data_IF_298654158338
#
_entry.id   IF_298654158338
#
_cell.length_a   1.000
_cell.length_b   1.000
_cell.length_c   1.000
_cell.angle_alpha   90.00
_cell.angle_beta   90.00
_cell.angle_gamma   90.00
#
_symmetry.space_group_name_H-M   'P 1'
#
loop_
_entity.id
_entity.type
_entity.pdbx_description
1 polymer ?
#
# COMPACT_ATOMS: atom_id res chain seq x y z
N UNK A 1 2.21 -0.15 -18.45
CA UNK A 1 3.07 0.42 -17.58
C UNK A 1 2.30 1.56 -16.42
N UNK A 2 1.06 2.27 -16.88
CA UNK A 2 0.83 3.15 -16.28
C UNK A 2 0.46 2.84 -15.15
N UNK A 3 -0.25 1.75 -14.61
CA UNK A 3 -0.97 1.15 -13.25
C UNK A 3 0.40 0.95 -12.10
N UNK A 4 1.48 1.02 -12.50
CA UNK A 4 2.87 0.76 -11.89
C UNK A 4 3.01 2.08 -11.15
N UNK A 5 3.46 2.98 -12.22
CA UNK A 5 4.04 3.90 -11.91
C UNK A 5 3.02 4.79 -10.90
N UNK A 6 1.51 4.58 -11.04
CA UNK A 6 0.58 5.16 -10.14
C UNK A 6 0.74 4.31 -8.92
N UNK A 7 0.89 3.22 -8.95
CA UNK A 7 0.39 2.71 -7.59
C UNK A 7 2.56 3.13 -6.70
N UNK A 8 3.36 3.02 -7.31
CA UNK A 8 4.55 3.74 -7.09
C UNK A 8 4.06 5.58 -6.35
N UNK A 9 3.75 5.93 -7.39
CA UNK A 9 3.53 7.41 -6.73
C UNK A 9 2.57 7.36 -5.20
N UNK A 10 1.75 6.46 -5.26
CA UNK A 10 0.53 6.52 -4.01
C UNK A 10 1.36 5.69 -3.41
N UNK A 11 2.23 5.01 -3.67
CA UNK A 11 3.09 4.75 -2.68
C UNK A 11 3.91 5.28 -1.28
N UNK A 12 4.67 6.35 -2.32
CA UNK A 12 5.61 7.57 -2.15
C UNK A 12 4.94 8.33 -1.15
N UNK A 13 3.74 8.81 -1.48
CA UNK A 13 2.71 9.90 -0.94
C UNK A 13 2.32 8.95 0.29
N UNK A 14 1.87 8.00 0.38
CA UNK A 14 1.79 7.08 1.43
C UNK A 14 2.77 6.90 2.44
N UNK A 15 3.98 6.71 2.21
CA UNK A 15 5.10 6.48 3.20
C UNK A 15 5.41 8.08 3.17
N UNK A 16 5.34 9.17 2.60
CA UNK A 16 5.24 10.12 3.32
C UNK A 16 4.14 10.68 4.85
N UNK A 17 2.79 10.41 4.04
CA UNK A 17 2.00 10.29 5.36
C UNK A 17 2.22 10.12 6.64
N UNK A 18 2.77 8.44 6.18
CA UNK A 18 3.51 7.59 7.41
C UNK A 18 4.38 8.45 8.24
N UNK A 19 5.71 8.54 7.69
CA UNK A 19 6.59 9.32 8.43
C UNK A 19 6.12 10.35 8.85
N UNK A 20 5.35 11.44 8.19
CA UNK A 20 4.39 12.24 8.70
C UNK A 20 3.56 12.56 10.26
N UNK A 21 3.27 11.23 10.29
CA UNK A 21 2.11 10.54 10.99
C UNK A 21 2.78 9.77 12.47
N UNK A 22 4.02 9.25 11.98
CA UNK A 22 5.31 8.61 13.13
C UNK A 22 6.26 9.90 13.49
N UNK A 23 6.23 11.20 12.84
CA UNK A 23 7.12 12.66 13.43
C UNK A 23 6.09 13.17 14.24
N UNK A 24 4.87 13.28 14.21
CA UNK A 24 3.57 13.86 14.98
C UNK A 24 3.09 13.12 16.12
N UNK A 25 3.51 11.86 16.31
CA UNK A 25 2.57 11.29 16.78
C UNK A 25 2.64 11.47 18.56
N UNK A 26 3.34 12.02 18.90
CA UNK A 26 2.97 12.55 19.77
C UNK A 26 2.28 13.75 20.64
N UNK A 27 2.05 14.70 19.33
CA UNK A 27 0.64 15.72 19.01
C UNK A 27 -0.48 14.47 19.09
N UNK A 28 -0.55 13.93 19.20
CA UNK A 28 -2.26 13.23 18.82
C UNK A 28 -2.38 12.80 20.15
N UNK A 29 -3.74 12.78 20.77
CA UNK A 29 -4.49 12.63 21.79
C UNK A 29 -4.13 11.42 22.48
N UNK A 30 -3.68 11.38 23.75
CA UNK A 30 -3.49 10.08 24.50
C UNK A 30 -4.59 9.03 24.30
N UNK A 31 -5.36 9.23 24.21
CA UNK A 31 -6.71 8.12 24.20
C UNK A 31 -6.35 7.24 22.56
N UNK A 32 -5.75 8.10 21.50
CA UNK A 32 -5.72 7.37 20.68
C UNK A 32 -4.29 6.56 20.39
N UNK A 33 -3.29 7.18 21.14
CA UNK A 33 -2.34 6.55 21.27
C UNK A 33 -1.86 5.23 22.13
N UNK A 34 -2.62 5.55 23.44
CA UNK A 34 -2.89 4.70 24.57
C UNK A 34 -3.40 3.49 24.24
N UNK A 35 -4.28 3.69 23.45
CA UNK A 35 -4.97 2.55 23.20
C UNK A 35 -4.65 1.22 22.72
N UNK A 36 -4.18 0.14 23.41
CA UNK A 36 -3.30 -1.10 22.71
C UNK A 36 -2.02 -0.77 22.51
N UNK A 37 -1.43 0.31 23.07
CA UNK A 37 0.02 0.46 22.79
C UNK A 37 0.16 0.93 21.58
N UNK A 38 -0.81 1.80 21.19
CA UNK A 38 -0.64 2.17 19.76
C UNK A 38 -0.61 1.38 18.61
N UNK A 39 -0.33 0.16 18.84
CA UNK A 39 -0.64 -1.30 17.58
C UNK A 39 -1.99 -0.94 16.65
N UNK A 40 -3.36 -0.69 17.31
CA UNK A 40 -4.08 -0.54 16.86
C UNK A 40 -4.55 0.56 15.19
N UNK A 41 -3.74 1.90 15.84
CA UNK A 41 -3.64 2.78 14.55
C UNK A 41 -2.73 2.74 13.72
N UNK A 42 -1.91 1.65 13.79
CA UNK A 42 -0.85 1.58 12.82
C UNK A 42 -0.96 0.80 12.13
N UNK A 43 -2.16 -0.24 12.38
CA UNK A 43 -2.71 -1.23 11.59
C UNK A 43 -3.75 -0.65 10.70
N UNK A 44 -4.40 0.14 10.99
CA UNK A 44 -5.49 0.93 10.50
C UNK A 44 -4.54 2.03 9.15
N UNK A 45 -3.38 2.49 9.77
CA UNK A 45 -2.45 3.12 8.40
C UNK A 45 -1.67 2.28 7.65
N UNK A 46 -1.66 1.29 7.94
CA UNK A 46 -1.38 -0.30 6.74
C UNK A 46 -1.92 -0.34 6.27
N UNK A 47 -3.19 -0.47 7.15
CA UNK A 47 -4.47 -1.01 5.84
C UNK A 47 -5.53 -0.19 4.75
N UNK A 48 -4.69 1.21 5.20
CA UNK A 48 -5.27 2.50 4.80
C UNK A 48 -4.25 2.99 3.39
N UNK A 49 -3.11 2.60 3.89
CA UNK A 49 -1.45 2.59 2.46
C UNK A 49 -2.29 1.31 1.63
N UNK A 50 -2.48 0.00 1.64
CA UNK A 50 -2.40 -1.04 1.16
C UNK A 50 -4.18 -0.55 -0.28
N UNK A 51 -5.09 -0.03 1.06
CA UNK A 51 -6.19 0.27 0.24
C UNK A 51 -5.61 1.20 -1.19
N UNK A 52 -4.94 2.56 -0.71
CA UNK A 52 -4.65 3.32 -1.96
C UNK A 52 -3.42 3.13 -2.72
N UNK A 53 -2.62 2.12 -2.45
CA UNK A 53 -1.86 1.30 -3.38
C UNK A 53 -2.60 0.92 -4.32
N UNK A 54 -3.40 -0.54 -4.07
CA UNK A 54 -4.68 -1.11 -4.47
C UNK A 54 -4.89 -0.26 -5.31
N UNK A 55 -5.95 0.81 -5.22
CA UNK A 55 -6.54 1.41 -6.03
C UNK A 55 -6.37 2.00 -7.03
N UNK A 56 -5.09 2.67 -6.74
CA UNK A 56 -4.36 3.12 -7.74
C UNK A 56 -3.67 2.07 -8.40
N UNK A 57 -3.17 1.37 -8.21
CA UNK A 57 -2.50 0.16 -9.14
C UNK A 57 -4.18 -0.80 -10.32
N UNK A 58 -5.03 -0.64 -8.92
CA UNK A 58 -6.12 -1.20 -10.08
C UNK A 58 -6.83 -0.09 -10.51
N UNK A 59 -6.67 1.06 -11.09
CA UNK A 59 -7.30 2.33 -11.93
C UNK A 59 -7.02 1.75 -13.55
N UNK A 60 -5.64 1.27 -13.51
CA UNK A 60 -5.00 1.29 -14.64
C UNK A 60 -5.50 0.15 -15.72
N UNK A 61 -6.60 -0.70 -15.59
CA UNK A 61 -6.84 -1.75 -16.54
C UNK A 61 -6.10 -3.22 -15.31
N UNK A 62 -6.83 -3.95 -14.88
CA UNK A 62 -5.98 -4.88 -13.95
C UNK A 62 -6.03 -6.28 -14.40
N UNK A 63 -5.59 -6.20 -15.84
CA UNK A 63 -5.11 -7.69 -16.88
C UNK A 63 -4.15 -8.37 -16.15
N UNK A 64 -3.05 -7.46 -16.03
CA UNK A 64 -1.86 -8.13 -15.61
C UNK A 64 -1.55 -8.77 -14.81
N UNK A 65 -0.99 -9.93 -14.25
CA UNK A 65 -1.15 -10.60 -13.19
C UNK A 65 0.50 -10.28 -12.74
N UNK A 66 1.21 -9.43 -13.33
CA UNK A 66 2.40 -8.76 -13.00
C UNK A 66 2.26 -7.83 -11.65
N UNK A 67 0.97 -7.12 -11.90
CA UNK A 67 0.22 -6.17 -10.71
C UNK A 67 0.07 -6.85 -9.34
N UNK A 68 -0.01 -7.93 -8.85
CA UNK A 68 0.12 -9.02 -7.86
C UNK A 68 1.30 -8.17 -7.17
N UNK A 69 2.36 -8.94 -7.76
CA UNK A 69 3.74 -9.08 -6.16
C UNK A 69 3.81 -7.35 -6.26
N UNK A 70 3.96 -6.60 -7.20
CA UNK A 70 4.37 -5.21 -7.28
C UNK A 70 2.72 -4.75 -5.74
N UNK A 71 1.74 -5.08 -6.43
CA UNK A 71 1.07 -4.31 -4.74
C UNK A 71 1.60 -4.69 -3.93
N UNK A 72 1.61 -5.62 -3.28
CA UNK A 72 2.48 -6.35 -2.37
C UNK A 72 4.04 -5.92 -1.74
N UNK A 73 4.84 -5.63 -2.80
CA UNK A 73 5.65 -4.51 -2.78
C UNK A 73 6.06 -3.26 -2.52
N UNK A 74 5.33 -3.03 -3.13
CA UNK A 74 4.63 -0.80 -3.00
C UNK A 74 4.17 -0.84 -1.67
N UNK A 75 2.73 -1.64 -1.66
CA UNK A 75 2.39 -1.57 -0.15
C UNK A 75 3.49 -1.84 1.47
N UNK A 76 3.79 -2.57 1.26
CA UNK A 76 4.54 -2.92 2.27
C UNK A 76 6.26 -1.65 2.10
N UNK A 77 6.32 -1.45 0.82
CA UNK A 77 7.59 -0.94 0.92
C UNK A 77 7.47 0.69 1.87
N UNK A 78 6.07 0.84 1.25
CA UNK A 78 5.67 2.66 1.81
C UNK A 78 5.76 2.54 3.07
N UNK A 79 5.03 1.50 3.84
CA UNK A 79 4.75 1.26 5.13
C UNK A 79 6.78 1.48 5.80
N UNK A 80 7.42 0.62 4.98
CA UNK A 80 8.70 0.13 5.85
C UNK A 80 9.62 1.49 5.20
N UNK A 81 9.17 1.92 4.09
CA UNK A 81 9.76 3.49 4.00
C UNK A 81 9.16 5.08 4.87
N UNK A 82 8.26 4.58 5.54
CA UNK A 82 7.65 5.79 6.01
C UNK A 82 7.77 5.58 7.56
N UNK A 83 7.92 4.11 7.91
CA UNK A 83 8.57 3.93 9.49
C UNK A 83 9.96 4.06 9.55
N UNK A 84 11.02 4.16 8.43
CA UNK A 84 12.49 4.67 8.33
C UNK A 84 12.59 6.07 8.60
N UNK A 85 11.47 6.85 7.75
CA UNK A 85 11.65 8.42 7.33
C UNK A 85 11.12 9.06 8.81
N UNK A 86 10.24 8.61 9.23
CA UNK A 86 9.46 9.21 10.28
C UNK A 86 10.75 8.85 11.84
N UNK A 87 11.36 7.77 11.83
CA UNK A 87 12.11 7.55 12.82
C UNK A 87 13.53 8.21 12.87
N UNK A 88 14.03 8.35 11.55
CA UNK A 88 14.78 8.65 11.15
C UNK A 88 14.89 9.93 11.42
N UNK A 89 14.17 10.64 11.44
CA UNK A 89 14.07 12.31 11.71
C UNK A 89 13.90 12.73 12.53
N UNK A 90 13.07 11.94 13.81
CA UNK A 90 12.79 12.25 14.65
C UNK A 90 14.00 11.34 15.93
N UNK A 91 14.88 10.74 15.73
CA UNK A 91 16.15 10.42 15.84
C UNK A 91 17.12 11.31 16.07
N UNK A 92 16.97 11.87 14.59
CA UNK A 92 18.08 12.67 14.43
C UNK A 92 17.83 14.23 14.93
N UNK A 93 16.35 14.64 15.15
CA UNK A 93 16.15 15.56 15.85
C UNK A 93 16.58 15.48 17.75
N UNK A 94 16.02 14.80 17.72
CA UNK A 94 16.44 14.16 19.31
C UNK A 94 17.77 14.24 19.85
N UNK A 95 19.35 14.33 18.76
CA UNK A 95 20.55 14.10 18.65
C UNK A 95 20.91 15.54 18.80
N UNK A 96 20.22 16.08 17.99
CA UNK A 96 20.27 17.55 18.38
C UNK A 96 20.21 18.54 19.39
N UNK A 97 18.90 18.43 19.75
CA UNK A 97 18.49 18.72 21.11
C UNK A 97 18.83 18.38 22.46
N UNK A 98 19.46 19.52 22.96
CA UNK A 98 19.60 19.25 24.43
C UNK A 98 18.70 18.19 25.51
N UNK A 99 19.03 17.32 26.27
CA UNK A 99 18.05 16.52 26.98
C UNK A 99 16.97 17.46 27.57
N UNK A 100 17.17 18.38 27.87
CA UNK A 100 16.09 19.35 28.94
C UNK A 100 15.82 19.95 27.67
N UNK A 101 15.69 20.31 26.97
CA UNK A 101 14.61 20.62 25.93
C UNK A 101 13.91 20.15 24.38
N UNK A 102 14.20 18.40 24.90
CA UNK A 102 13.25 17.75 23.95
C UNK A 102 11.80 17.60 24.29
N UNK A 103 11.46 18.72 23.06
CA UNK A 103 9.50 18.52 23.17
C UNK A 103 9.76 17.65 21.69
N UNK A 104 8.19 17.51 21.32
CA UNK A 104 8.08 16.84 19.82
C UNK A 104 8.78 17.68 18.91
N UNK A 105 9.32 16.66 17.85
CA UNK A 105 9.74 17.67 16.50
C UNK A 105 8.74 18.18 16.22
N UNK A 106 9.13 19.44 15.17
CA UNK A 106 8.69 20.51 14.99
C UNK A 106 9.19 20.49 13.73
N UNK A 107 8.46 21.52 12.59
CA UNK A 107 8.34 21.66 11.34
C UNK A 107 10.10 21.86 10.99
N UNK A 108 10.59 22.60 11.42
CA UNK A 108 11.52 22.96 11.69
C UNK A 108 12.89 22.22 11.93
N UNK A 109 12.74 20.97 12.52
CA UNK A 109 13.21 19.08 12.48
C UNK A 109 13.61 18.33 11.50
N UNK A 110 12.44 19.03 10.24
CA UNK A 110 12.25 18.15 8.86
C UNK A 110 13.54 18.81 8.22
N UNK A 111 14.94 18.51 8.47
CA UNK A 111 16.16 18.97 7.42
C UNK A 111 16.85 17.21 6.68
N UNK A 112 17.62 17.52 5.94
CA UNK A 112 18.29 16.08 4.89
C UNK A 112 19.27 15.96 6.64
N UNK A 113 19.76 16.92 7.25
CA UNK A 113 20.79 16.60 7.72
C UNK A 113 20.49 15.93 9.50
N UNK A 114 19.10 16.15 9.70
CA UNK A 114 18.32 15.11 10.88
C UNK A 114 18.29 14.16 10.17
N UNK A 115 17.57 14.05 9.29
CA UNK A 115 17.40 12.92 8.61
C UNK A 115 18.75 11.73 8.62
N UNK A 116 19.65 12.36 7.70
CA UNK A 116 20.71 11.27 7.50
C UNK A 116 21.55 11.12 9.31
N UNK A 117 21.61 11.93 10.00
CA UNK A 117 21.55 11.95 11.09
C UNK A 117 21.07 10.77 12.32
N UNK A 118 20.02 9.87 11.76
CA UNK A 118 19.16 9.70 12.63
C UNK A 118 18.98 8.43 11.72
N UNK A 119 19.35 8.03 10.37
CA UNK A 119 19.43 7.19 9.68
C UNK A 119 20.23 5.70 9.73
N UNK A 120 20.68 5.83 10.63
CA UNK A 120 21.27 4.62 11.22
C UNK A 120 20.88 3.91 12.07
N UNK A 121 20.48 4.61 13.37
CA UNK A 121 19.27 4.19 14.13
C UNK A 121 18.29 3.44 14.14
N UNK A 122 17.73 4.35 12.78
CA UNK A 122 16.40 4.23 11.90
C UNK A 122 16.79 2.55 11.44
N UNK A 123 17.22 2.61 10.79
CA UNK A 123 18.10 1.19 10.22
C UNK A 123 18.33 -0.09 10.84
N UNK A 124 18.97 0.53 12.29
CA UNK A 124 19.32 -0.58 13.65
C UNK A 124 17.56 -1.36 13.90
N UNK A 125 16.78 -1.05 14.03
CA UNK A 125 15.36 -1.32 14.40
C UNK A 125 15.36 -2.70 13.64
N UNK A 126 15.85 -2.95 12.55
CA UNK A 126 15.18 -4.07 11.20
C UNK A 126 16.57 -4.86 11.47
N UNK A 127 17.16 -4.53 12.48
CA UNK A 127 18.81 -5.66 12.44
C UNK A 127 18.32 -6.04 14.01
N UNK A 128 17.36 -5.55 14.82
CA UNK A 128 17.45 -6.45 16.26
C UNK A 128 16.34 -7.65 16.63
N UNK A 129 16.41 -8.52 17.29
CA UNK A 129 15.88 -9.43 17.40
C UNK A 129 14.40 -9.76 17.59
N UNK A 130 13.83 -10.67 16.31
CA UNK A 130 12.14 -10.30 16.41
C UNK A 130 11.09 -10.32 17.58
N UNK A 131 11.53 -10.54 18.74
CA UNK A 131 10.93 -10.40 19.68
C UNK A 131 10.57 -8.95 19.95
N UNK A 132 11.60 -7.96 19.63
CA UNK A 132 11.78 -6.64 20.30
C UNK A 132 10.82 -5.92 18.85
N UNK A 133 10.79 -6.63 17.74
CA UNK A 133 10.63 -5.90 16.27
C UNK A 133 9.59 -6.52 15.28
N UNK A 134 8.53 -7.58 16.29
CA UNK A 134 7.59 -8.19 15.62
C UNK A 134 6.50 -6.96 14.88
N UNK A 135 6.28 -6.22 15.72
CA UNK A 135 4.85 -5.10 15.69
C UNK A 135 5.46 -4.47 14.43
N UNK A 136 6.75 -3.86 13.70
CA UNK A 136 7.24 -3.61 12.56
C UNK A 136 6.73 -4.82 11.58
N UNK A 137 7.27 -5.65 11.67
CA UNK A 137 6.83 -6.73 10.80
C UNK A 137 5.46 -6.93 10.06
N UNK A 138 4.83 -7.03 11.44
CA UNK A 138 3.11 -7.23 11.33
C UNK A 138 3.14 -6.48 10.39
N UNK A 139 3.03 -4.62 10.68
CA UNK A 139 2.58 -4.18 9.95
C UNK A 139 2.85 -3.92 8.58
N UNK A 140 4.16 -4.33 7.81
CA UNK A 140 4.70 -5.00 6.74
C UNK A 140 4.03 -6.09 5.94
N UNK A 141 3.51 -6.89 6.74
CA UNK A 141 3.20 -7.92 6.61
C UNK A 141 1.26 -8.10 5.97
N UNK A 142 0.93 -7.08 7.12
CA UNK A 142 -0.44 -6.71 6.93
C UNK A 142 -0.74 -5.67 5.31
N UNK A 143 -0.14 -5.06 5.40
CA UNK A 143 -0.19 -3.99 4.42
C UNK A 143 -0.34 -4.83 3.22
N UNK A 144 1.35 -5.35 3.38
CA UNK A 144 1.13 -6.76 1.66
C UNK A 144 0.60 -7.68 1.41
N UNK A 145 -0.45 -7.84 2.18
CA UNK A 145 -1.28 -9.23 1.97
C UNK A 145 -2.26 -8.77 1.93
N UNK A 146 -3.03 -7.39 2.10
CA UNK A 146 -4.25 -6.76 2.30
C UNK A 146 -4.30 -6.25 0.87
N UNK A 147 -2.99 -5.47 0.37
CA UNK A 147 -2.80 -5.65 -1.21
C UNK A 147 -2.73 -6.01 -1.76
N UNK A 148 -2.73 -7.18 -1.40
CA UNK A 148 -2.24 -8.49 -2.98
C UNK A 148 -3.44 -9.23 -2.51
N UNK A 149 -4.23 -9.31 -1.59
CA UNK A 149 -5.95 -9.72 -1.96
C UNK A 149 -6.63 -8.91 -2.47
N UNK A 150 -7.06 -7.25 -2.70
CA UNK A 150 -7.80 -6.43 -2.87
C UNK A 150 -7.54 -6.27 -4.91
N UNK A 151 -6.02 -6.74 -4.81
CA UNK A 151 -5.85 -6.15 -6.28
C UNK A 151 -6.18 -8.30 -7.13
N UNK A 152 -5.39 -9.10 -5.98
CA UNK A 152 -6.30 -10.51 -6.83
C UNK A 152 -7.79 -10.54 -6.41
N UNK A 153 -8.49 -10.07 -5.64
CA UNK A 153 -9.96 -10.18 -5.97
C UNK A 153 -10.19 -9.14 -7.28
N UNK A 154 -9.74 -7.82 -7.24
CA UNK A 154 -10.00 -7.08 -8.53
C UNK A 154 -9.84 -7.83 -9.80
N UNK A 155 -9.16 -8.40 -9.72
CA UNK A 155 -8.30 -9.16 -11.56
C UNK A 155 -9.50 -10.05 -11.57
N UNK A 156 -9.24 -10.84 -10.58
CA UNK A 156 -10.38 -12.12 -10.75
C UNK A 156 -11.61 -11.78 -11.61
N UNK A 157 -12.57 -10.70 -10.54
CA UNK A 157 -13.61 -10.05 -10.95
C UNK A 157 -13.81 -9.44 -12.39
N UNK A 158 -12.62 -8.70 -12.70
CA UNK A 158 -12.46 -8.46 -14.27
C UNK A 158 -12.37 -9.45 -15.34
N UNK A 159 -11.68 -10.40 -14.92
CA UNK A 159 -11.33 -11.74 -15.79
C UNK A 159 -12.56 -12.13 -15.93
N UNK A 160 -13.74 -12.57 -14.75
CA UNK A 160 -15.06 -13.07 -14.80
C UNK A 160 -15.77 -12.32 -15.58
N UNK A 161 -16.07 -10.95 -15.49
CA UNK A 161 -16.55 -10.37 -15.90
C UNK A 161 -16.36 -9.95 -17.80
N UNK A 162 -15.01 -10.17 -17.94
CA UNK A 162 -14.83 -10.26 -19.17
C UNK A 162 -15.09 -11.82 -20.00
N UNK A 163 -14.63 -12.67 -19.00
CA UNK A 163 -15.39 -14.41 -19.60
C UNK A 163 -16.73 -14.30 -20.08
N UNK A 164 -17.55 -13.65 -18.96
CA UNK A 164 -19.06 -13.79 -19.25
C UNK A 164 -19.38 -13.07 -20.70
N UNK A 165 -18.53 -12.07 -20.78
CA UNK A 165 -18.63 -10.58 -21.90
C UNK A 165 -18.66 -11.79 -23.17
N UNK A 166 -17.09 -12.50 -22.76
CA UNK A 166 -16.86 -12.95 -24.59
C UNK A 166 -17.76 -14.48 -24.54
N UNK A 167 -18.03 -14.93 -23.67
CA UNK A 167 -19.58 -16.18 -23.28
C UNK A 167 -20.58 -15.29 -24.18
N UNK A 168 -21.23 -14.55 -23.62
CA UNK A 168 -22.44 -14.09 -24.29
C UNK A 168 -22.44 -13.20 -25.59
N UNK A 169 -21.06 -12.80 -26.15
CA UNK A 169 -20.45 -12.33 -27.34
C UNK A 169 -20.90 -13.70 -28.90
N UNK A 170 -19.98 -14.86 -27.67
CA UNK A 170 -20.27 -16.08 -28.58
C UNK A 170 -21.62 -16.83 -28.77
N UNK A 171 -22.55 -16.57 -27.52
CA UNK A 171 -23.73 -16.96 -27.45
C UNK A 171 -24.92 -16.03 -28.63
N UNK A 172 -24.85 -15.16 -28.76
CA UNK A 172 -25.00 -13.74 -29.90
C UNK A 172 -24.94 -14.49 -31.37
N UNK A 173 -23.51 -14.41 -31.29
CA UNK A 173 -22.98 -15.39 -32.54
C UNK A 173 -23.48 -17.05 -33.05
N UNK A 174 -24.00 -17.70 -32.20
CA UNK A 174 -24.84 -18.55 -31.98
C UNK A 174 -26.35 -18.57 -32.19
N UNK A 175 -26.86 -17.40 -33.19
CA UNK A 175 -28.09 -17.13 -33.41
C UNK A 175 -28.00 -18.47 -34.43
N UNK A 176 -29.10 -18.74 -34.41
CA UNK A 176 -29.14 -19.86 -35.70
C UNK A 176 -29.33 -19.53 -36.93
N UNK A 177 -28.74 -19.42 -37.93
CA UNK A 177 -28.47 -18.86 -39.16
C UNK A 177 -29.77 -19.72 -39.56
N UNK A 178 -30.88 -18.61 -39.58
CA UNK A 178 -32.40 -19.20 -40.58
C UNK A 178 -32.14 -19.47 -41.41
N UNK A 179 -32.24 -20.47 -41.48
CA UNK A 179 -32.54 -21.68 -42.62
C UNK A 179 -33.44 -21.73 -43.22
N UNK A 180 -33.84 -20.91 -44.10
CA UNK A 180 -35.28 -20.31 -44.64
C UNK A 180 -35.81 -21.90 -45.07
N UNK A 181 -36.64 -22.57 -44.59
CA UNK A 181 -37.49 -23.82 -45.77
C UNK A 181 -37.42 -23.88 -46.71
N UNK A 182 -36.88 -23.10 -47.42
CA UNK A 182 -37.55 -22.74 -49.00
C UNK A 182 -36.29 -22.76 -49.80
N UNK A 183 -35.15 -23.99 -49.70
CA UNK A 183 -34.54 -23.99 -51.11
C UNK A 183 -34.94 -24.79 -51.75
N UNK A 184 -35.47 -24.27 -53.11
CA UNK A 184 -36.19 -25.59 -54.08
C UNK A 184 -34.95 -26.45 -54.49
N UNK A 185 -35.16 -27.47 -54.09
CA UNK A 185 -33.81 -28.66 -54.70
C UNK A 185 -34.10 -28.34 -56.50
N UNK A 186 -33.47 -27.79 -57.05
CA UNK A 186 -32.66 -27.30 -58.30
C UNK A 186 -32.54 -28.95 -59.11
N UNK A 187 -33.53 -29.75 -59.94
CA UNK A 187 -32.26 -31.07 -60.22
C UNK A 187 -31.35 -30.75 -61.43
#
# INVERSE_FOLDING_TARGET
MPGLLLGLLAALVCSACLGAAVLFQRRLPEVVTGFGGGVPLSLALSVLIALLVALAIGAVRPRSLVLLPFSALYAGGAVVAGQITGSALMIGAALRTPPAERDAPDLSDVTVATFTGGLPDALSLYRQPLTETWAAWLYIAVAALVSLLLVTFRVLRVRRAHRALLAAEAAESQEPEYRAPFEPAQQ
#
